data_IF_534077716569
#
_entry.id   IF_534077716569
#
_cell.length_a   1.000
_cell.length_b   1.000
_cell.length_c   1.000
_cell.angle_alpha   90.00
_cell.angle_beta   90.00
_cell.angle_gamma   90.00
#
_symmetry.space_group_name_H-M   'P 1'
#
loop_
_entity.id
_entity.type
_entity.pdbx_description
1 polymer ?
#
# COMPACT_ATOMS: atom_id res chain seq x y z
N UNK A 1 17.18 -13.70 -10.40
CA UNK A 1 15.62 -12.92 -10.88
C UNK A 1 15.40 -11.54 -9.97
N UNK A 2 14.86 -10.64 -11.15
CA UNK A 2 14.78 -9.85 -10.12
C UNK A 2 12.68 -9.34 -10.26
N UNK A 3 12.76 -9.26 -8.86
CA UNK A 3 11.44 -9.16 -8.45
C UNK A 3 10.78 -7.55 -8.46
N UNK A 4 9.45 -7.60 -8.30
CA UNK A 4 8.84 -5.48 -8.42
C UNK A 4 8.58 -5.90 -6.95
N UNK A 5 8.92 -4.96 -6.32
CA UNK A 5 8.45 -5.15 -4.78
C UNK A 5 7.62 -3.65 -4.36
N UNK A 6 6.27 -3.87 -3.97
CA UNK A 6 5.92 -3.05 -3.65
C UNK A 6 5.78 -2.49 -1.89
N UNK A 7 6.12 -1.01 -1.51
CA UNK A 7 6.01 -1.59 -0.02
C UNK A 7 4.94 -0.08 0.13
N UNK A 8 3.98 -0.25 0.70
CA UNK A 8 3.13 0.62 1.72
C UNK A 8 3.67 0.90 2.67
N UNK A 9 3.79 2.05 3.03
CA UNK A 9 4.09 3.03 4.49
C UNK A 9 2.80 3.46 4.86
N UNK A 10 2.14 3.21 5.71
CA UNK A 10 0.99 3.29 6.40
C UNK A 10 1.21 4.23 7.61
N UNK A 11 2.51 4.81 7.80
CA UNK A 11 2.48 5.94 9.25
C UNK A 11 2.54 7.31 8.43
N UNK A 12 1.86 8.35 9.25
CA UNK A 12 1.07 9.48 8.90
C UNK A 12 2.52 10.59 9.08
N UNK A 13 3.55 10.00 10.19
CA UNK A 13 4.67 11.10 10.53
C UNK A 13 6.24 10.29 10.19
N UNK A 14 6.47 11.61 9.70
CA UNK A 14 7.74 11.46 8.71
C UNK A 14 8.81 10.48 10.06
N UNK A 15 9.87 9.81 9.96
CA UNK A 15 10.63 9.35 10.84
C UNK A 15 10.24 8.56 11.42
N UNK A 16 9.18 8.18 11.36
CA UNK A 16 8.29 6.68 12.64
C UNK A 16 9.48 5.50 11.69
N UNK A 17 9.07 4.70 13.43
CA UNK A 17 9.90 3.54 13.34
C UNK A 17 9.52 2.79 12.46
N UNK A 18 8.31 2.66 11.63
CA UNK A 18 7.52 1.82 10.70
C UNK A 18 8.15 2.34 9.20
N UNK A 19 8.21 3.59 9.76
CA UNK A 19 8.77 4.35 8.44
C UNK A 19 10.89 3.72 8.15
N UNK A 20 11.38 3.60 9.10
CA UNK A 20 12.65 3.23 8.99
C UNK A 20 12.67 1.50 8.80
N UNK A 21 11.94 0.88 9.51
CA UNK A 21 11.70 -0.55 8.96
C UNK A 21 11.52 -0.56 7.17
N UNK A 22 10.71 -0.13 7.08
CA UNK A 22 10.43 -0.14 5.69
C UNK A 22 11.52 0.19 4.45
N UNK A 23 12.32 1.49 4.91
CA UNK A 23 13.24 1.46 4.25
C UNK A 23 14.84 0.96 4.57
N UNK A 24 14.34 0.03 5.57
CA UNK A 24 15.86 -0.68 5.86
C UNK A 24 15.67 -2.39 4.59
N UNK A 25 14.41 -2.09 4.72
CA UNK A 25 13.31 -3.85 4.08
C UNK A 25 14.25 -2.79 2.29
N UNK A 26 13.67 -2.07 2.12
CA UNK A 26 14.06 -0.96 0.68
C UNK A 26 15.40 -1.41 0.37
N UNK A 27 16.21 -1.21 1.01
CA UNK A 27 17.22 -1.04 1.12
C UNK A 27 18.43 -2.55 0.65
N UNK A 28 18.01 -3.26 1.51
CA UNK A 28 18.45 -4.99 1.34
C UNK A 28 17.84 -5.32 0.17
N UNK A 29 16.43 -5.12 0.07
CA UNK A 29 16.06 -5.92 -1.34
C UNK A 29 16.73 -4.99 -2.93
N UNK A 30 17.14 -3.78 -2.65
CA UNK A 30 17.82 -3.40 -3.88
C UNK A 30 18.94 -3.98 -3.99
N UNK A 31 19.94 -3.84 -3.02
CA UNK A 31 21.28 -4.72 -2.48
C UNK A 31 21.01 -6.24 -3.09
N UNK A 32 20.06 -6.95 -3.12
CA UNK A 32 19.85 -8.16 -4.05
C UNK A 32 19.22 -8.08 -5.20
N UNK A 33 19.20 -7.26 -6.04
CA UNK A 33 19.02 -6.83 -7.03
C UNK A 33 17.97 -6.51 -7.33
N UNK A 34 16.36 -6.36 -6.17
CA UNK A 34 15.28 -6.18 -6.64
C UNK A 34 14.51 -4.83 -7.14
N UNK A 35 13.47 -4.57 -7.62
CA UNK A 35 13.08 -3.21 -8.24
C UNK A 35 12.40 -3.08 -6.89
N UNK A 36 12.34 -2.05 -6.12
CA UNK A 36 11.50 -1.48 -5.21
C UNK A 36 11.18 -0.12 -5.19
N UNK A 37 9.83 0.10 -5.03
CA UNK A 37 8.66 1.29 -4.81
C UNK A 37 8.10 1.47 -3.61
N UNK A 38 8.25 2.64 -2.98
CA UNK A 38 7.87 2.60 -1.74
C UNK A 38 6.69 3.97 -1.56
N UNK A 39 5.36 3.13 -1.67
CA UNK A 39 4.35 4.26 -1.84
C UNK A 39 3.92 4.51 -0.09
N UNK A 40 4.28 6.01 0.35
CA UNK A 40 3.49 6.49 1.61
C UNK A 40 2.20 6.88 1.12
N UNK A 41 1.41 6.44 2.62
CA UNK A 41 -0.11 6.82 2.55
C UNK A 41 -0.37 8.35 2.95
N UNK A 42 0.88 8.90 3.31
CA UNK A 42 1.08 9.96 3.90
C UNK A 42 0.71 11.34 3.02
N UNK A 43 -0.58 12.28 3.01
CA UNK A 43 -0.79 13.25 2.28
C UNK A 43 -1.78 12.28 0.97
N UNK A 44 -1.96 10.75 0.87
CA UNK A 44 -2.55 10.42 -0.30
C UNK A 44 -4.43 10.36 0.26
N UNK A 45 -5.02 10.69 -0.77
CA UNK A 45 -6.45 10.84 -0.78
C UNK A 45 -7.16 9.38 -0.52
N UNK A 46 -7.41 8.61 0.19
CA UNK A 46 -8.19 7.54 -0.23
C UNK A 46 -9.69 7.52 0.97
N UNK A 47 -10.35 7.55 0.25
CA UNK A 47 -11.94 7.29 0.81
C UNK A 47 -12.23 6.15 1.07
N UNK A 48 -12.92 5.44 2.06
CA UNK A 48 -13.40 4.78 2.57
C UNK A 48 -14.12 3.98 1.69
N UNK A 49 -13.90 2.39 1.67
CA UNK A 49 -15.32 1.99 0.64
C UNK A 49 -16.54 1.55 0.94
N UNK A 50 -17.35 2.04 -0.28
CA UNK A 50 -18.68 2.10 0.64
C UNK A 50 -18.99 0.21 -0.10
N UNK A 51 -18.75 0.00 -0.39
CA UNK A 51 -19.18 -1.27 -0.44
C UNK A 51 -20.35 -1.96 -1.36
N UNK A 52 -20.02 -1.31 -2.26
CA UNK A 52 -20.94 -0.90 -3.96
C UNK A 52 -20.76 -2.11 -4.69
N UNK A 53 -19.71 -2.79 -4.87
CA UNK A 53 -19.45 -3.57 -5.54
C UNK A 53 -19.29 -3.64 -6.89
N UNK A 54 -19.22 -2.98 -7.89
CA UNK A 54 -19.21 -2.26 -8.86
C UNK A 54 -17.83 -3.05 -9.32
N UNK A 55 -17.05 -3.03 -8.91
CA UNK A 55 -15.29 -2.93 -9.15
C UNK A 55 -15.23 -4.48 -9.29
N UNK A 56 -16.23 -5.50 -8.99
CA UNK A 56 -16.64 -6.54 -9.41
C UNK A 56 -16.38 -6.87 -10.76
N UNK A 57 -17.53 -6.25 -10.97
CA UNK A 57 -17.43 -5.77 -12.69
C UNK A 57 -16.75 -5.14 -13.97
N UNK A 58 -16.67 -4.35 -13.23
CA UNK A 58 -15.62 -3.25 -13.68
C UNK A 58 -13.75 -3.57 -13.44
N UNK A 59 -13.34 -4.07 -12.49
CA UNK A 59 -12.05 -4.49 -12.03
C UNK A 59 -11.36 -3.39 -11.74
N UNK A 60 -11.87 -1.95 -11.35
CA UNK A 60 -11.30 -0.97 -10.74
C UNK A 60 -12.23 -0.76 -9.85
N UNK A 61 -12.20 0.34 -8.91
CA UNK A 61 -13.20 0.93 -8.13
C UNK A 61 -13.51 2.47 -8.48
N UNK A 62 -14.96 2.56 -8.62
CA UNK A 62 -15.61 3.53 -9.00
C UNK A 62 -14.72 4.94 -8.90
N UNK A 63 -14.42 4.69 -7.14
CA UNK A 63 -14.16 6.08 -6.87
C UNK A 63 -12.73 6.64 -7.47
N UNK A 64 -12.82 7.70 -7.60
CA UNK A 64 -11.50 8.48 -8.40
C UNK A 64 -10.51 8.71 -7.04
N UNK A 65 -9.75 8.37 -6.74
CA UNK A 65 -8.64 8.89 -5.75
C UNK A 65 -7.41 7.91 -5.69
N UNK A 66 -6.25 8.61 -4.66
CA UNK A 66 -5.24 8.16 -4.72
C UNK A 66 -5.08 6.57 -5.18
N UNK A 67 -6.37 5.66 -3.96
CA UNK A 67 -6.36 4.13 -3.75
C UNK A 67 -6.28 3.31 -5.42
N UNK A 68 -7.04 4.17 -6.29
CA UNK A 68 -6.84 3.37 -8.16
C UNK A 68 -5.44 3.43 -8.42
N UNK A 69 -4.75 4.22 -8.09
CA UNK A 69 -3.32 4.35 -8.71
C UNK A 69 -2.43 3.18 -8.02
N UNK A 70 -2.64 3.24 -6.42
CA UNK A 70 -2.10 2.16 -5.34
C UNK A 70 -2.30 1.26 -6.00
N UNK A 71 -3.57 0.49 -6.18
CA UNK A 71 -4.18 -0.97 -6.22
C UNK A 71 -3.58 -1.38 -7.65
N UNK A 72 -2.96 -0.79 -8.84
CA UNK A 72 -2.68 -0.89 -10.12
C UNK A 72 -1.31 -1.21 -9.69
N UNK A 73 -0.90 -0.40 -8.79
CA UNK A 73 0.68 -1.22 -8.20
C UNK A 73 0.54 -1.98 -7.46
N UNK A 74 -0.34 -2.38 -6.96
CA UNK A 74 -0.59 -3.92 -6.37
C UNK A 74 -0.41 -5.13 -7.30
N UNK A 75 -1.75 -4.96 -8.14
CA UNK A 75 -1.74 -5.75 -9.06
C UNK A 75 -0.56 -6.22 -9.69
N UNK A 76 0.49 -5.40 -10.31
CA UNK A 76 1.32 -5.69 -10.79
C UNK A 76 2.88 -5.59 -10.44
N UNK A 77 2.54 -5.96 -8.70
CA UNK A 77 3.90 -6.27 -7.94
C UNK A 77 4.22 -7.55 -7.75
N UNK A 78 5.59 -8.06 -7.72
CA UNK A 78 5.56 -9.55 -7.33
C UNK A 78 5.49 -9.77 -5.96
N UNK A 79 5.60 -8.74 -5.52
CA UNK A 79 5.52 -8.85 -3.34
C UNK A 79 5.10 -7.28 -2.85
N UNK A 80 4.12 -7.90 -2.58
CA UNK A 80 3.82 -6.43 -1.26
C UNK A 80 3.62 -6.42 -0.52
N UNK A 81 5.14 -5.79 0.26
CA UNK A 81 4.94 -5.34 1.86
C UNK A 81 4.59 -4.14 2.55
N UNK A 82 3.40 -4.46 3.49
CA UNK A 82 3.31 -3.28 4.61
C UNK A 82 3.80 -3.06 5.71
N UNK A 83 4.24 -1.95 5.88
CA UNK A 83 4.98 -1.13 6.88
C UNK A 83 3.54 -0.54 7.38
N UNK A 84 2.98 -0.41 8.78
CA UNK A 84 2.45 -0.16 9.56
C UNK A 84 2.65 0.20 11.03
N UNK A 85 2.70 1.16 11.70
CA UNK A 85 2.28 1.42 13.20
C UNK A 85 1.04 0.56 13.51
N UNK A 86 1.40 0.08 14.94
CA UNK A 86 -0.07 -0.60 15.54
C UNK A 86 -0.60 -0.02 16.33
N UNK A 87 -2.04 0.18 15.98
CA UNK A 87 -2.93 1.26 16.54
C UNK A 87 -4.03 0.24 17.35
N UNK A 88 -4.46 0.32 18.59
CA UNK A 88 -4.93 -0.74 19.29
C UNK A 88 -5.13 -2.38 18.70
N UNK A 89 -3.89 -2.47 18.81
CA UNK A 89 -3.70 -4.39 18.82
C UNK A 89 -3.70 -4.54 17.13
N UNK A 90 -4.02 -3.59 16.47
CA UNK A 90 -4.03 -3.67 14.75
C UNK A 90 -3.21 -2.73 14.00
N UNK A 91 -3.17 -3.18 12.80
CA UNK A 91 -2.83 -1.98 11.40
C UNK A 91 -3.55 -1.03 11.85
N UNK A 92 -2.97 0.20 11.48
CA UNK A 92 -3.59 1.44 11.23
C UNK A 92 -4.68 1.81 10.42
N UNK A 93 -5.53 2.58 10.70
CA UNK A 93 -7.10 2.51 10.17
C UNK A 93 -6.71 3.01 8.65
N UNK A 94 -5.17 3.81 8.14
CA UNK A 94 -5.28 4.41 7.21
C UNK A 94 -4.63 3.29 6.19
N UNK A 95 -4.07 2.03 6.65
CA UNK A 95 -3.58 0.37 5.72
C UNK A 95 -5.00 0.24 5.70
N UNK A 96 -5.84 0.23 6.49
CA UNK A 96 -7.11 -0.87 6.18
C UNK A 96 -8.08 0.00 5.53
N UNK A 97 -7.67 0.94 5.31
CA UNK A 97 -8.85 1.97 4.92
C UNK A 97 -8.44 1.53 3.00
N UNK A 98 -6.74 1.31 2.96
CA UNK A 98 -6.06 1.14 1.79
C UNK A 98 -6.77 -0.42 1.45
N UNK A 99 -6.49 -1.07 2.15
CA UNK A 99 -6.83 -2.44 1.88
C UNK A 99 -8.36 -3.11 1.57
N UNK A 100 -9.52 -2.31 2.23
CA UNK A 100 -10.51 -2.24 1.98
C UNK A 100 -10.99 -1.39 0.18
N UNK A 101 -10.38 -0.56 0.10
CA UNK A 101 -10.24 -0.49 -1.64
C UNK A 101 -10.00 -1.08 -2.34
N UNK A 102 -9.02 -2.10 -2.14
CA UNK A 102 -8.24 -3.01 -3.28
C UNK A 102 -9.01 -3.90 -3.57
N UNK A 103 -10.41 -4.13 -3.03
CA UNK A 103 -11.44 -5.11 -3.33
C UNK A 103 -11.99 -5.51 -4.95
N UNK A 104 -11.00 -4.78 -5.44
CA UNK A 104 -11.17 -4.83 -7.51
C UNK A 104 -10.07 -5.95 -7.25
N UNK A 105 -9.27 -6.15 -7.09
CA UNK A 105 -7.59 -7.40 -7.43
C UNK A 105 -8.24 -8.19 -7.28
#
# INVERSE_FOLDING_TARGET
>A
MSKKILILSASLRAGSNSEALANAFADGARAAGHTVEIVSLRGKQIAFCRGCLACQTLGKCVIDDDAVAITEKMQHADVIVFATPIYYYEMSGQLKTMLDRANSL
#
